data_IF_433751208678
#
_entry.id   IF_433751208678
#
_cell.length_a   1.000
_cell.length_b   1.000
_cell.length_c   1.000
_cell.angle_alpha   90.00
_cell.angle_beta   90.00
_cell.angle_gamma   90.00
#
_symmetry.space_group_name_H-M   'P 1'
#
loop_
_entity.id
_entity.type
_entity.pdbx_description
1 polymer ?
#
# COMPACT_ATOMS: atom_id res chain seq x y z
N UNK A 1 -20.84 -43.81 -8.36
CA UNK A 1 -19.93 -42.92 -9.15
C UNK A 1 -19.12 -41.99 -7.42
N UNK A 2 -18.60 -42.68 -7.31
CA UNK A 2 -17.98 -41.58 -5.90
C UNK A 2 -16.66 -40.69 -6.13
N UNK A 3 -17.20 -39.73 -6.37
CA UNK A 3 -16.06 -38.15 -6.61
C UNK A 3 -15.06 -38.34 -5.57
N UNK A 4 -13.88 -38.29 -5.98
CA UNK A 4 -12.81 -38.07 -5.15
C UNK A 4 -12.85 -36.40 -4.53
N UNK A 5 -13.13 -36.12 -3.68
CA UNK A 5 -13.46 -34.76 -3.78
C UNK A 5 -11.88 -34.36 -2.87
N UNK A 6 -10.55 -33.98 -3.62
CA UNK A 6 -9.81 -33.23 -2.87
C UNK A 6 -9.90 -32.13 -1.63
N UNK A 7 -9.50 -32.06 -0.41
CA UNK A 7 -9.81 -30.54 0.42
C UNK A 7 -8.41 -30.68 1.25
N UNK A 8 -7.31 -30.43 0.36
CA UNK A 8 -6.04 -30.61 0.61
C UNK A 8 -5.90 -28.74 0.94
N UNK A 9 -5.93 -27.97 2.30
CA UNK A 9 -5.84 -26.82 2.86
C UNK A 9 -4.19 -26.66 2.63
N UNK A 10 -3.38 -26.13 1.65
CA UNK A 10 -2.53 -25.96 1.51
C UNK A 10 -2.10 -24.63 2.30
N UNK A 11 -1.12 -24.52 3.75
CA UNK A 11 -0.73 -23.35 4.31
C UNK A 11 0.25 -22.55 4.23
N UNK A 12 1.33 -23.38 3.77
CA UNK A 12 3.03 -22.99 3.87
C UNK A 12 3.07 -21.50 3.38
N UNK A 13 3.61 -21.00 4.37
CA UNK A 13 4.08 -19.21 3.92
C UNK A 13 5.42 -19.76 3.79
N UNK A 14 5.91 -19.45 3.01
CA UNK A 14 7.01 -18.77 2.01
C UNK A 14 8.19 -17.00 2.44
N UNK A 15 8.31 -17.52 3.61
CA UNK A 15 9.14 -15.92 3.82
C UNK A 15 10.73 -15.45 2.89
N UNK A 16 10.48 -14.33 2.32
CA UNK A 16 11.48 -13.96 1.52
C UNK A 16 12.70 -13.67 2.09
N UNK A 17 13.75 -14.50 1.21
CA UNK A 17 15.10 -14.48 1.60
C UNK A 17 15.69 -13.36 2.31
N UNK A 18 16.77 -13.88 3.07
CA UNK A 18 17.68 -12.74 3.70
C UNK A 18 17.74 -11.64 3.07
N UNK A 19 19.10 -12.15 1.48
CA UNK A 19 19.12 -10.64 1.08
C UNK A 19 17.44 -10.17 -0.01
N UNK A 20 16.95 -10.79 -0.10
CA UNK A 20 15.39 -9.61 -0.53
C UNK A 20 14.99 -8.97 0.84
N UNK A 21 15.16 -9.04 1.75
CA UNK A 21 14.49 -8.44 2.73
C UNK A 21 15.88 -6.90 3.17
N UNK A 22 17.02 -7.60 3.16
CA UNK A 22 17.54 -6.89 3.51
C UNK A 22 17.52 -5.61 2.22
N UNK A 23 17.24 -5.82 1.27
CA UNK A 23 16.98 -4.70 0.16
C UNK A 23 15.78 -3.76 -0.22
N UNK A 24 14.78 -4.78 0.71
CA UNK A 24 13.45 -4.10 0.84
C UNK A 24 13.26 -2.69 1.21
N UNK A 25 12.54 -1.98 0.59
CA UNK A 25 12.08 -0.91 0.56
C UNK A 25 11.69 -0.11 2.33
N UNK A 26 10.44 -1.51 3.01
CA UNK A 26 10.01 -1.52 4.09
C UNK A 26 11.20 -2.28 4.96
N UNK A 27 11.03 -1.73 6.25
CA UNK A 27 12.22 -2.78 7.00
C UNK A 27 11.20 -3.80 7.57
N UNK A 28 10.44 -4.64 6.97
CA UNK A 28 9.61 -5.74 7.30
C UNK A 28 8.07 -5.73 7.53
N UNK A 29 7.62 -6.15 8.29
CA UNK A 29 5.65 -6.44 7.97
C UNK A 29 5.46 -5.30 9.19
N UNK A 30 5.95 -4.94 10.38
CA UNK A 30 5.48 -3.90 11.67
C UNK A 30 5.47 -2.70 10.64
N UNK A 31 6.51 -2.17 9.54
CA UNK A 31 6.54 -1.03 9.36
C UNK A 31 5.55 -0.84 8.06
N UNK A 32 5.22 -2.07 7.20
CA UNK A 32 4.49 -2.17 6.48
C UNK A 32 3.18 -1.81 6.74
N UNK A 33 2.84 -2.55 8.20
CA UNK A 33 1.28 -2.24 8.86
C UNK A 33 1.18 -0.53 9.90
N UNK A 34 2.10 0.06 9.64
CA UNK A 34 2.47 1.22 10.91
C UNK A 34 2.73 2.25 9.07
N UNK A 35 2.33 2.11 8.75
CA UNK A 35 2.40 2.79 7.16
C UNK A 35 1.19 2.51 6.22
N UNK A 36 0.78 0.93 6.73
CA UNK A 36 -1.34 0.99 5.93
C UNK A 36 -1.72 1.75 7.19
N UNK A 37 -1.66 1.66 8.45
CA UNK A 37 -2.22 2.79 9.38
C UNK A 37 -2.39 4.06 9.11
N UNK A 38 -1.23 4.34 8.85
CA UNK A 38 -1.17 5.64 8.52
C UNK A 38 -1.57 6.00 7.25
N UNK A 39 -1.83 5.44 6.61
CA UNK A 39 -3.05 5.55 5.08
C UNK A 39 -4.48 5.25 5.17
N UNK A 40 -4.83 4.56 6.24
CA UNK A 40 -5.95 4.57 6.79
C UNK A 40 -6.73 5.59 7.40
N UNK A 41 -5.74 6.27 8.11
CA UNK A 41 -6.48 6.82 9.42
C UNK A 41 -6.38 8.59 8.58
N UNK A 42 -5.41 8.75 7.88
CA UNK A 42 -5.55 9.90 6.98
C UNK A 42 -4.90 9.40 5.77
N UNK A 43 -5.48 9.12 4.36
CA UNK A 43 -5.30 9.48 2.96
C UNK A 43 -4.60 10.26 2.68
N UNK A 44 -5.66 11.43 2.56
CA UNK A 44 -4.81 12.83 2.22
C UNK A 44 -3.56 13.09 2.48
N UNK A 45 -3.18 13.16 3.90
CA UNK A 45 -2.05 13.44 3.95
C UNK A 45 -1.34 12.55 3.66
N UNK A 46 -1.51 10.88 4.20
CA UNK A 46 -0.49 10.62 3.17
C UNK A 46 0.01 10.58 2.13
N UNK A 47 -1.05 11.08 1.16
CA UNK A 47 -0.72 11.07 -0.43
C UNK A 47 -0.02 12.01 -0.64
N UNK A 48 -0.36 13.25 0.03
CA UNK A 48 0.04 14.27 -0.05
C UNK A 48 1.47 14.36 0.23
N UNK A 49 2.20 14.10 1.54
CA UNK A 49 3.21 13.86 1.73
C UNK A 49 4.41 12.87 0.97
N UNK A 50 3.79 11.84 0.10
CA UNK A 50 4.76 11.00 -0.75
C UNK A 50 4.79 11.61 -1.61
N UNK A 51 3.75 12.46 -2.73
CA UNK A 51 4.03 13.51 -3.73
C UNK A 51 4.82 14.21 -3.11
N UNK A 52 4.96 14.84 -2.39
CA UNK A 52 5.81 16.31 -1.78
C UNK A 52 7.50 15.89 -1.70
N UNK A 53 7.27 14.93 -1.00
CA UNK A 53 9.12 14.21 -1.07
C UNK A 53 9.08 12.90 -2.27
N UNK A 54 8.28 12.72 -2.72
CA UNK A 54 8.79 11.65 -3.93
C UNK A 54 8.70 12.42 -5.40
N UNK A 55 8.11 13.33 -5.90
CA UNK A 55 8.36 14.25 -6.86
C UNK A 55 8.41 15.72 -6.73
N UNK A 56 9.30 15.51 -7.82
CA UNK A 56 9.53 17.63 -8.69
C UNK A 56 8.56 18.07 -8.73
N UNK A 57 8.21 18.99 -8.25
CA UNK A 57 6.78 20.37 -8.60
C UNK A 57 7.57 21.60 -8.97
N UNK A 58 7.45 21.93 -10.73
CA UNK A 58 7.20 22.82 -10.73
C UNK A 58 6.61 23.75 -9.95
N UNK A 59 4.97 23.71 -9.91
CA UNK A 59 4.50 24.41 -9.08
C UNK A 59 3.54 23.31 -8.15
N UNK A 60 4.15 23.28 -6.25
CA UNK A 60 3.18 23.00 -5.39
C UNK A 60 1.58 22.77 -5.78
N UNK A 61 0.91 21.93 -5.34
CA UNK A 61 -0.26 21.56 -5.32
C UNK A 61 -0.60 22.39 -4.04
N UNK A 62 -2.05 22.86 -4.00
CA UNK A 62 -2.79 23.31 -2.59
C UNK A 62 -4.01 22.70 -2.43
N UNK A 63 -4.54 21.68 -2.82
CA UNK A 63 -5.67 21.05 -2.82
C UNK A 63 -4.92 18.93 -3.08
N UNK A 64 -5.36 18.08 -2.38
CA UNK A 64 -4.72 16.80 -2.36
C UNK A 64 -5.98 16.22 -3.12
N UNK A 65 -6.94 16.16 -2.69
CA UNK A 65 -8.23 15.13 -3.38
C UNK A 65 -9.63 15.96 -3.52
N UNK A 66 -9.74 16.41 -4.65
CA UNK A 66 -11.20 16.75 -4.99
C UNK A 66 -12.01 15.85 -5.26
N UNK A 67 -12.86 15.89 -4.23
CA UNK A 67 -14.33 14.98 -4.15
C UNK A 67 -15.61 15.64 -4.36
N UNK A 68 -15.73 17.07 -5.08
CA UNK A 68 -16.73 17.35 -4.74
C UNK A 68 -17.62 17.39 -6.26
N UNK A 69 -17.35 16.62 -7.21
CA UNK A 69 -17.61 16.49 -8.55
C UNK A 69 -17.70 14.76 -8.56
N UNK A 70 -18.25 14.44 -7.33
CA UNK A 70 -17.97 12.52 -7.35
C UNK A 70 -19.20 12.22 -8.55
N UNK A 71 -18.63 11.20 -9.18
CA UNK A 71 -17.66 10.56 -9.22
C UNK A 71 -16.07 11.02 -10.02
N UNK A 72 -16.04 11.96 -10.27
CA UNK A 72 -15.10 12.82 -11.17
C UNK A 72 -14.00 13.54 -10.07
N UNK A 73 -13.39 12.10 -9.37
CA UNK A 73 -12.13 12.65 -8.41
C UNK A 73 -10.90 13.23 -8.92
N UNK A 74 -10.30 14.17 -7.97
CA UNK A 74 -9.34 14.69 -8.92
C UNK A 74 -7.91 14.58 -7.86
N UNK A 75 -6.63 14.54 -8.27
CA UNK A 75 -5.59 14.37 -7.28
C UNK A 75 -4.59 15.26 -7.71
#
# INVERSE_FOLDING_TARGET
MTALVSILHERRIFEPTADTRDRATLSGMEAYRALAAEAERDYEGFWARLAREGLAWHKPFTKVLDESDAPFYKW
#
